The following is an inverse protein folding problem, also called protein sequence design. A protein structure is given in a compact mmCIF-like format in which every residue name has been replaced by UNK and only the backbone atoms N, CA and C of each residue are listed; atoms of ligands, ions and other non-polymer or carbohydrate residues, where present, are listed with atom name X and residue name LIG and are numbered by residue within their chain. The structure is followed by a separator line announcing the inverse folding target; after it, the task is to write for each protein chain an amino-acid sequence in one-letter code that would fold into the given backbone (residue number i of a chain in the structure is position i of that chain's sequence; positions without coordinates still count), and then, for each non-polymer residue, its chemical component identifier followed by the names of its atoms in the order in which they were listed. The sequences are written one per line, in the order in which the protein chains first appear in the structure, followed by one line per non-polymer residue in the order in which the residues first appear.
data_IF_365738869473
#
_entry.id   IF_365738869473
#
_cell.length_a   1.000
_cell.length_b   1.000
_cell.length_c   1.000
_cell.angle_alpha   90.00
_cell.angle_beta   90.00
_cell.angle_gamma   90.00
#
_symmetry.space_group_name_H-M   'P 1'
#
loop_
_entity.id
_entity.type
_entity.pdbx_description
1 polymer ?
#
# COMPACT_ATOMS: atom_id res chain seq x y z
N UNK A 1 14.23 10.38 9.54
CA UNK A 1 14.62 9.10 9.16
C UNK A 1 14.49 8.26 10.54
N UNK A 2 13.70 7.18 10.73
CA UNK A 2 13.62 6.54 11.79
C UNK A 2 14.29 5.19 11.97
N UNK A 3 15.39 5.05 12.45
CA UNK A 3 15.79 3.46 12.69
C UNK A 3 14.71 2.75 13.23
N UNK A 4 15.02 1.33 13.19
CA UNK A 4 14.03 0.51 13.53
C UNK A 4 14.36 -0.50 14.72
N UNK A 5 13.64 -0.37 15.27
CA UNK A 5 13.86 -0.92 16.73
C UNK A 5 13.32 -2.45 16.85
N UNK A 6 14.37 -3.14 16.89
CA UNK A 6 13.59 -4.74 17.41
C UNK A 6 12.90 -4.95 18.65
N UNK A 7 12.00 -5.45 18.79
CA UNK A 7 10.95 -5.79 20.03
C UNK A 7 11.51 -7.18 20.50
N UNK A 8 11.03 -7.81 21.63
CA UNK A 8 11.78 -9.30 22.19
C UNK A 8 10.62 -10.00 21.77
N UNK A 9 10.99 -11.36 21.75
CA UNK A 9 9.61 -12.63 21.34
C UNK A 9 8.53 -11.97 22.03
N UNK A 10 8.22 -11.87 23.58
CA UNK A 10 7.57 -12.24 24.18
C UNK A 10 6.45 -10.91 23.58
N UNK A 11 7.12 -9.76 23.88
CA UNK A 11 5.93 -8.26 23.57
C UNK A 11 5.55 -8.74 22.21
N UNK A 12 6.63 -9.03 20.97
CA UNK A 12 5.46 -8.74 19.84
C UNK A 12 4.71 -10.06 19.96
N UNK A 13 4.25 -11.41 20.69
CA UNK A 13 3.74 -12.06 20.70
C UNK A 13 2.09 -11.65 21.42
N UNK A 14 2.74 -10.80 22.36
CA UNK A 14 1.71 -10.16 23.10
C UNK A 14 0.98 -9.34 22.26
N UNK A 15 1.35 -8.21 21.54
CA UNK A 15 0.98 -7.43 20.29
C UNK A 15 0.06 -7.96 19.31
N UNK A 16 0.93 -9.20 18.68
CA UNK A 16 0.08 -9.85 17.31
C UNK A 16 -1.16 -10.79 18.05
N UNK A 17 -1.38 -11.11 19.49
CA UNK A 17 -2.44 -11.27 19.99
C UNK A 17 -3.72 -10.28 19.70
N UNK A 18 -3.09 -9.10 20.35
CA UNK A 18 -4.25 -8.06 20.24
C UNK A 18 -4.31 -7.63 19.15
N UNK A 19 -3.49 -7.51 17.83
CA UNK A 19 -4.26 -7.24 16.80
C UNK A 19 -4.74 -8.05 16.04
N UNK A 20 -4.77 -9.40 16.25
CA UNK A 20 -5.84 -10.52 15.74
C UNK A 20 -7.32 -10.07 16.81
N UNK A 21 -7.33 -9.98 17.97
CA UNK A 21 -8.16 -9.47 18.46
C UNK A 21 -9.11 -8.33 18.06
N UNK A 22 -8.58 -7.25 17.27
CA UNK A 22 -8.74 -6.12 16.76
C UNK A 22 -9.16 -6.65 15.02
N UNK A 23 -9.15 -7.71 14.85
CA UNK A 23 -9.10 -8.07 13.23
C UNK A 23 -8.17 -7.38 12.13
N UNK A 24 -6.98 -6.96 12.58
CA UNK A 24 -5.63 -6.67 12.10
C UNK A 24 -4.70 -7.88 11.65
N UNK A 25 -4.78 -8.05 10.44
CA UNK A 25 -4.21 -9.17 9.98
C UNK A 25 -2.71 -8.88 9.30
N UNK A 26 -2.79 -7.39 8.42
CA UNK A 26 -1.18 -7.04 8.03
C UNK A 26 -0.41 -7.17 8.89
N UNK A 27 0.67 -7.96 8.31
CA UNK A 27 2.30 -7.85 7.71
C UNK A 27 2.62 -6.58 8.65
N UNK A 28 2.23 -5.56 8.27
CA UNK A 28 3.04 -3.95 9.29
C UNK A 28 1.84 -3.08 9.04
N UNK A 29 2.13 -2.96 10.52
CA UNK A 29 1.46 -1.52 10.87
C UNK A 29 2.19 -0.59 11.45
N UNK A 30 1.17 0.51 11.19
CA UNK A 30 2.24 1.92 11.93
C UNK A 30 1.38 2.37 12.94
N UNK A 31 1.70 2.09 14.28
CA UNK A 31 1.01 2.43 15.62
C UNK A 31 1.51 4.44 15.31
N UNK A 32 0.74 5.28 16.08
CA UNK A 32 0.80 6.42 16.61
C UNK A 32 -0.02 6.56 17.91
N UNK A 33 0.76 6.70 18.97
CA UNK A 33 0.87 6.82 20.00
C UNK A 33 0.20 8.02 20.57
N UNK A 34 0.39 9.24 19.82
CA UNK A 34 -0.22 10.72 20.48
C UNK A 34 -1.47 10.82 20.02
N UNK A 35 -2.15 9.60 18.98
CA UNK A 35 -3.31 10.33 18.36
C UNK A 35 -4.07 8.60 18.59
N UNK A 36 -3.44 7.87 19.64
CA UNK A 36 -4.10 6.48 19.94
C UNK A 36 -4.67 5.83 18.64
N UNK A 37 -4.06 5.95 17.42
CA UNK A 37 -4.54 5.25 15.97
C UNK A 37 -3.51 3.94 15.12
N UNK A 38 -4.00 3.17 14.85
CA UNK A 38 -3.04 1.87 13.97
C UNK A 38 -3.38 1.93 12.22
N UNK A 39 -2.42 2.56 11.71
CA UNK A 39 -2.24 3.11 10.31
C UNK A 39 -2.45 1.23 9.64
N UNK A 40 -3.03 0.64 8.97
CA UNK A 40 -2.57 -0.76 8.51
C UNK A 40 -2.20 -0.27 7.21
N UNK A 41 -0.88 -0.70 6.68
CA UNK A 41 -0.83 -0.73 4.99
C UNK A 41 -1.47 -1.72 4.61
N UNK A 42 -2.42 -1.47 3.92
CA UNK A 42 -2.95 -2.33 2.89
C UNK A 42 -1.81 -2.88 2.12
N UNK A 43 -1.04 -3.87 1.63
CA UNK A 43 -0.50 -4.60 0.40
C UNK A 43 -1.62 -4.35 -0.59
N UNK A 44 -1.85 -3.40 -1.07
CA UNK A 44 -2.49 -3.38 -2.34
C UNK A 44 -1.76 -3.50 -3.08
N UNK A 45 -1.54 -4.99 -3.68
CA UNK A 45 -0.79 -5.38 -5.12
C UNK A 45 -1.09 -4.27 -5.94
N UNK A 46 -0.11 -4.26 -7.37
CA UNK A 46 -0.75 -3.79 -8.26
C UNK A 46 -1.92 -4.42 -8.89
N UNK A 47 -1.62 -5.53 -9.01
CA UNK A 47 -3.25 -6.43 -8.86
C UNK A 47 -4.39 -5.90 -8.43
N UNK A 48 -4.73 -5.47 -7.01
CA UNK A 48 -5.85 -5.01 -7.08
C UNK A 48 -5.82 -3.79 -7.06
N UNK A 49 -5.21 -2.69 -7.61
CA UNK A 49 -5.63 -1.86 -7.64
C UNK A 49 -6.15 -1.51 -9.27
N UNK A 50 -5.47 -2.64 -9.78
CA UNK A 50 -6.27 -2.84 -11.51
C UNK A 50 -7.13 -3.63 -11.58
N UNK A 51 -7.67 -4.35 -10.52
CA UNK A 51 -8.71 -4.89 -10.42
C UNK A 51 -9.80 -4.04 -10.43
N UNK A 52 -9.51 -2.91 -9.05
CA UNK A 52 -10.39 -2.07 -8.46
C UNK A 52 -10.81 -1.07 -9.48
N UNK A 53 -10.20 -1.07 -10.39
CA UNK A 53 -9.26 0.00 -11.32
C UNK A 53 -9.99 -0.70 -12.78
N UNK A 54 -11.00 -1.43 -12.92
CA UNK A 54 -11.76 -2.22 -14.19
C UNK A 54 -12.48 -1.43 -14.62
N UNK A 55 -11.78 -0.40 -15.18
CA UNK A 55 -12.38 0.47 -16.33
C UNK A 55 -11.18 0.73 -17.60
N UNK A 56 -10.38 -0.01 -17.84
CA UNK A 56 -9.69 0.42 -19.31
C UNK A 56 -9.64 -0.87 -19.97
N UNK A 57 -10.47 -1.02 -20.84
CA UNK A 57 -10.57 -2.25 -21.69
C UNK A 57 -9.40 -2.16 -22.89
N UNK A 58 -8.97 -3.00 -23.22
CA UNK A 58 -7.97 -2.71 -24.35
C UNK A 58 -7.46 -1.84 -24.97
N UNK A 59 -8.25 -1.55 -26.06
CA UNK A 59 -8.53 -0.10 -26.38
C UNK A 59 -7.86 0.94 -25.82
N UNK A 60 -8.64 1.09 -24.58
CA UNK A 60 -8.59 2.45 -24.11
C UNK A 60 -7.11 2.68 -23.55
N UNK A 61 -6.42 1.47 -23.09
CA UNK A 61 -5.06 1.06 -22.10
C UNK A 61 -4.02 1.19 -23.67
N UNK A 62 -4.05 1.04 -24.68
CA UNK A 62 -3.37 1.24 -25.62
C UNK A 62 -3.70 2.99 -26.24
N UNK A 63 -4.98 3.76 -26.40
CA UNK A 63 -5.14 5.22 -26.12
C UNK A 63 -4.31 5.63 -25.52
N UNK A 64 -4.53 5.65 -23.79
CA UNK A 64 -3.25 5.65 -22.63
C UNK A 64 -2.19 6.10 -23.06
N UNK A 65 -1.45 4.99 -23.38
CA UNK A 65 -0.12 4.72 -23.76
C UNK A 65 0.65 5.31 -24.92
N UNK A 66 -0.40 5.66 -26.24
CA UNK A 66 -0.19 6.37 -27.18
C UNK A 66 -0.38 7.97 -26.18
N UNK A 67 -1.17 8.43 -25.98
CA UNK A 67 -1.56 9.77 -25.16
C UNK A 67 0.20 9.96 -24.21
N UNK A 68 0.57 9.01 -23.04
CA UNK A 68 1.57 9.23 -22.40
C UNK A 68 3.07 9.40 -23.23
N UNK A 69 2.66 8.55 -24.39
CA UNK A 69 4.12 8.39 -25.20
C UNK A 69 4.21 10.28 -25.94
N UNK A 70 3.18 10.38 -26.47
CA UNK A 70 3.29 11.24 -26.65
C UNK A 70 3.21 12.87 -26.47
N UNK A 71 3.03 13.14 -24.80
CA UNK A 71 3.58 14.01 -24.01
C UNK A 71 4.92 13.71 -23.67
N UNK A 72 5.61 12.71 -23.78
CA UNK A 72 6.57 12.46 -22.79
C UNK A 72 7.87 12.81 -24.43
N UNK A 73 6.93 12.67 -26.08
CA UNK A 73 7.75 12.98 -26.72
C UNK A 73 7.20 14.70 -27.25
N UNK A 74 6.42 15.31 -27.03
CA UNK A 74 6.63 16.40 -26.90
C UNK A 74 7.16 17.08 -25.73
N UNK A 75 7.41 17.11 -24.89
CA UNK A 75 8.24 18.00 -23.45
C UNK A 75 9.48 17.74 -23.92
N UNK A 76 10.45 17.17 -24.83
CA UNK A 76 11.29 16.88 -25.62
C UNK A 76 11.85 17.59 -26.49
N UNK A 77 11.01 18.61 -26.80
CA UNK A 77 11.10 19.16 -28.22
C UNK A 77 11.12 20.66 -28.03
#
# INVERSE_FOLDING_TARGET
MSVPKRMDKQTARELRSIFEKMNITQSKVKIDLDNDTIEVEDDYSIDDILESAGILTPDEAKELYDEVRRMREDEWN
#
